data_IF_920581721738
#
_entry.id   IF_920581721738
#
_cell.length_a   1.000
_cell.length_b   1.000
_cell.length_c   1.000
_cell.angle_alpha   90.00
_cell.angle_beta   90.00
_cell.angle_gamma   90.00
#
_symmetry.space_group_name_H-M   'P 1'
#
loop_
_entity.id
_entity.type
_entity.pdbx_description
1 polymer ?
#
# COMPACT_ATOMS: atom_id res chain seq x y z
N UNK A 1 -5.74 -38.97 19.67
CA UNK A 1 -6.52 -39.10 17.85
C UNK A 1 -7.94 -38.44 18.85
N UNK A 2 -7.63 -36.72 18.50
CA UNK A 2 -8.68 -35.91 18.03
C UNK A 2 -9.64 -36.34 16.92
N UNK A 3 -11.02 -36.61 17.40
CA UNK A 3 -12.07 -36.96 15.93
C UNK A 3 -12.07 -35.58 15.22
N UNK A 4 -12.63 -36.31 13.75
CA UNK A 4 -12.62 -35.14 12.79
C UNK A 4 -13.71 -34.99 12.81
N UNK A 5 -14.58 -33.48 13.13
CA UNK A 5 -15.50 -32.95 12.98
C UNK A 5 -16.11 -32.53 11.45
N UNK A 6 -17.03 -33.66 10.96
CA UNK A 6 -17.80 -32.81 9.76
C UNK A 6 -18.89 -31.76 10.11
N UNK A 7 -19.03 -30.73 9.61
CA UNK A 7 -19.73 -29.51 9.83
C UNK A 7 -20.15 -29.47 8.47
N UNK A 8 -21.69 -29.88 8.28
CA UNK A 8 -22.76 -29.87 6.76
C UNK A 8 -22.57 -28.67 5.46
N UNK A 9 -23.51 -29.38 4.91
CA UNK A 9 -23.48 -28.43 3.97
C UNK A 9 -24.80 -27.58 3.96
N UNK A 10 -25.14 -26.10 3.99
CA UNK A 10 -26.24 -25.14 4.33
C UNK A 10 -25.91 -23.75 4.42
N UNK A 11 -25.26 -22.95 3.36
CA UNK A 11 -25.32 -21.71 3.25
C UNK A 11 -25.36 -20.91 4.41
N UNK A 12 -24.30 -21.20 5.39
CA UNK A 12 -23.91 -20.21 6.32
C UNK A 12 -23.05 -19.28 5.65
N UNK A 13 -22.80 -18.59 6.28
CA UNK A 13 -22.36 -16.72 5.51
C UNK A 13 -20.61 -17.54 5.58
N UNK A 14 -19.48 -18.41 4.83
CA UNK A 14 -18.12 -19.00 4.92
C UNK A 14 -17.73 -17.42 4.89
N UNK A 15 -17.35 -16.59 5.55
CA UNK A 15 -16.27 -15.76 5.44
C UNK A 15 -14.93 -16.37 5.15
N UNK A 16 -14.25 -15.96 4.41
CA UNK A 16 -12.80 -16.23 3.96
C UNK A 16 -12.05 -14.53 4.26
N UNK A 17 -11.87 -14.29 5.62
CA UNK A 17 -11.31 -12.90 5.64
C UNK A 17 -9.75 -13.01 5.37
N UNK A 18 -8.84 -13.83 4.88
CA UNK A 18 -7.54 -13.79 4.40
C UNK A 18 -7.61 -13.81 2.76
N UNK A 19 -8.51 -13.92 2.11
CA UNK A 19 -8.91 -13.90 0.86
C UNK A 19 -8.49 -12.24 0.54
N UNK A 20 -8.87 -11.24 1.18
CA UNK A 20 -8.35 -10.18 0.43
C UNK A 20 -6.98 -9.98 0.04
N UNK A 21 -6.08 -10.77 1.29
CA UNK A 21 -4.45 -10.77 1.03
C UNK A 21 -3.78 -11.84 -0.24
N UNK A 22 -4.70 -12.16 -1.06
CA UNK A 22 -4.07 -13.36 -2.21
C UNK A 22 -3.16 -11.89 -2.73
N UNK A 23 -2.40 -12.56 -3.40
CA UNK A 23 -1.19 -12.07 -4.16
C UNK A 23 -1.86 -12.45 -5.48
N UNK A 24 -2.15 -11.89 -6.62
CA UNK A 24 -2.17 -12.18 -8.10
C UNK A 24 -1.40 -11.60 -9.09
N UNK A 25 -1.68 -12.19 -10.37
CA UNK A 25 -0.62 -11.28 -11.10
C UNK A 25 -2.04 -10.59 -11.61
N UNK A 26 -1.32 -9.21 -12.14
CA UNK A 26 -1.82 -7.98 -12.49
C UNK A 26 -2.52 -8.22 -13.85
N UNK A 27 -1.96 -9.34 -14.54
CA UNK A 27 -2.03 -9.11 -16.27
C UNK A 27 -1.70 -11.12 -16.73
N UNK A 28 -2.09 -11.53 -17.42
CA UNK A 28 -1.84 -12.74 -17.61
C UNK A 28 -2.34 -13.90 -16.59
N UNK A 29 -2.40 -15.09 -17.21
CA UNK A 29 -2.82 -15.83 -16.56
C UNK A 29 -0.97 -16.88 -16.31
N UNK A 30 -0.95 -17.46 -15.10
CA UNK A 30 0.07 -18.62 -14.64
C UNK A 30 0.49 -17.88 -13.68
N UNK A 31 1.86 -18.66 -12.78
CA UNK A 31 2.38 -18.32 -11.59
C UNK A 31 3.03 -17.44 -11.65
N UNK A 32 3.28 -16.90 -10.07
CA UNK A 32 3.77 -15.61 -10.32
C UNK A 32 5.11 -16.08 -10.12
N UNK A 33 5.96 -15.61 -11.13
CA UNK A 33 7.39 -15.64 -10.68
C UNK A 33 8.24 -14.05 -10.35
N UNK A 34 9.35 -14.47 -9.99
CA UNK A 34 9.95 -13.18 -9.36
C UNK A 34 10.05 -11.67 -9.96
N UNK A 35 9.72 -11.17 -11.13
CA UNK A 35 9.09 -10.24 -12.06
C UNK A 35 7.96 -9.97 -12.43
N UNK A 36 6.83 -10.96 -12.04
CA UNK A 36 5.55 -10.71 -12.47
C UNK A 36 4.99 -9.32 -11.69
N UNK A 37 4.51 -8.31 -12.40
CA UNK A 37 3.59 -7.55 -11.74
C UNK A 37 2.24 -8.13 -11.42
N UNK A 38 1.89 -7.60 -10.05
CA UNK A 38 1.29 -8.61 -8.82
C UNK A 38 0.01 -7.37 -8.68
N UNK A 39 -0.81 -7.60 -8.16
CA UNK A 39 -1.97 -6.38 -7.01
C UNK A 39 -1.04 -5.70 -6.14
N UNK A 40 -0.14 -6.51 -5.51
CA UNK A 40 1.31 -6.07 -4.01
C UNK A 40 1.97 -4.58 -5.16
N UNK A 41 2.07 -5.51 -6.35
CA UNK A 41 3.41 -4.63 -6.82
C UNK A 41 2.60 -3.70 -7.73
N UNK A 42 1.47 -3.49 -7.89
CA UNK A 42 0.80 -1.89 -8.05
C UNK A 42 0.46 -0.64 -7.36
N UNK A 43 -0.03 -1.44 -5.96
CA UNK A 43 0.07 -0.47 -4.97
C UNK A 43 1.18 0.29 -4.63
N UNK A 44 2.19 -0.33 -4.27
CA UNK A 44 3.72 -0.40 -4.37
C UNK A 44 3.85 0.89 -5.04
N UNK A 45 4.25 1.04 -6.43
CA UNK A 45 3.75 1.83 -7.16
C UNK A 45 3.26 3.34 -7.36
N UNK A 46 1.95 3.10 -6.88
CA UNK A 46 1.13 3.97 -6.39
C UNK A 46 2.12 4.81 -5.10
N UNK A 47 2.24 4.08 -4.36
CA UNK A 47 2.79 4.67 -2.95
C UNK A 47 4.18 5.61 -3.40
N UNK A 48 5.00 4.84 -4.48
CA UNK A 48 6.01 5.83 -4.66
C UNK A 48 5.50 7.03 -5.06
N UNK A 49 4.18 6.71 -6.81
CA UNK A 49 4.00 8.19 -7.27
C UNK A 49 3.74 8.90 -5.98
N UNK A 50 2.99 8.99 -5.25
CA UNK A 50 2.26 9.41 -4.15
C UNK A 50 3.38 10.24 -3.34
N UNK A 51 4.28 9.57 -3.10
CA UNK A 51 5.49 10.17 -2.51
C UNK A 51 6.23 11.11 -3.21
N UNK A 52 6.25 10.87 -4.79
CA UNK A 52 6.91 12.00 -5.33
C UNK A 52 5.92 13.17 -5.49
N UNK A 53 4.56 12.67 -5.96
CA UNK A 53 3.66 14.50 -6.22
C UNK A 53 3.87 15.31 -4.60
N UNK A 54 3.59 14.25 -3.49
CA UNK A 54 4.04 15.01 -1.81
C UNK A 54 5.44 15.87 -1.94
N UNK A 55 6.66 15.15 -1.68
CA UNK A 55 7.79 15.43 -1.88
C UNK A 55 8.63 16.48 -3.02
N UNK A 56 8.18 16.04 -4.40
CA UNK A 56 8.58 16.63 -5.47
C UNK A 56 7.59 18.18 -5.76
N UNK A 57 6.39 17.29 -6.24
CA UNK A 57 5.71 18.49 -7.20
C UNK A 57 5.26 19.26 -5.79
N UNK A 58 4.88 19.05 -4.80
CA UNK A 58 3.99 19.73 -3.85
C UNK A 58 4.92 21.23 -3.69
N UNK A 59 6.83 20.91 -3.22
CA UNK A 59 7.71 22.01 -3.18
C UNK A 59 8.46 22.26 -4.19
N UNK A 60 7.76 21.95 -5.72
CA UNK A 60 8.84 22.26 -6.86
C UNK A 60 8.76 24.05 -6.90
N UNK A 61 8.04 24.73 -6.51
CA UNK A 61 7.76 26.12 -6.59
C UNK A 61 8.37 26.76 -6.05
N UNK A 62 9.06 26.22 -4.23
CA UNK A 62 10.28 27.20 -3.65
C UNK A 62 9.68 28.51 -3.14
N UNK A 63 8.60 28.28 -2.81
CA UNK A 63 7.78 29.88 -2.37
C UNK A 63 8.42 29.90 -0.97
N UNK A 64 8.87 31.22 -0.77
CA UNK A 64 9.51 31.72 0.48
C UNK A 64 8.00 31.64 1.40
N UNK A 65 6.85 32.23 1.08
CA UNK A 65 5.50 31.64 1.97
C UNK A 65 4.70 30.46 0.96
N UNK A 66 4.92 29.41 2.16
CA UNK A 66 4.62 28.26 1.74
C UNK A 66 3.01 28.07 1.24
N UNK A 67 2.67 27.61 0.17
CA UNK A 67 1.31 27.18 -0.41
C UNK A 67 0.65 25.54 0.46
N UNK A 68 -0.07 25.49 0.35
CA UNK A 68 -0.87 24.43 1.10
C UNK A 68 0.02 23.25 0.57
N UNK A 69 0.31 23.01 -0.37
CA UNK A 69 1.30 21.22 -0.64
C UNK A 69 2.54 21.57 -0.16
N UNK A 70 2.82 22.40 -0.40
CA UNK A 70 4.32 22.98 0.10
C UNK A 70 4.29 22.87 1.86
N UNK A 71 3.46 23.61 2.42
CA UNK A 71 3.61 22.88 3.94
C UNK A 71 2.95 21.57 4.61
N UNK A 72 2.52 20.86 3.96
CA UNK A 72 1.66 19.47 4.09
C UNK A 72 3.38 18.74 3.57
N UNK A 73 4.16 18.66 2.83
CA UNK A 73 5.35 18.46 2.47
C UNK A 73 6.71 18.85 3.41
N UNK A 74 6.88 20.01 3.94
CA UNK A 74 7.22 20.24 4.59
C UNK A 74 7.12 20.34 6.06
N UNK A 75 5.95 19.50 6.82
CA UNK A 75 5.76 19.13 7.62
C UNK A 75 5.85 17.85 8.16
N UNK A 76 5.71 17.10 6.83
CA UNK A 76 5.99 15.34 6.68
C UNK A 76 7.68 15.34 6.81
N UNK A 77 8.16 15.88 6.33
CA UNK A 77 9.80 15.90 6.30
C UNK A 77 10.16 16.97 7.99
N UNK A 78 9.82 17.45 8.56
CA UNK A 78 10.10 18.38 9.89
C UNK A 78 9.87 17.23 11.01
N UNK A 79 8.35 16.34 10.14
CA UNK A 79 7.87 15.39 11.62
C UNK A 79 9.66 14.13 11.36
N UNK A 80 9.81 13.71 9.84
CA UNK A 80 10.91 12.64 9.69
C UNK A 80 12.46 13.26 10.41
N UNK A 81 12.46 13.88 10.34
CA UNK A 81 13.73 14.84 9.94
C UNK A 81 13.71 14.62 12.28
N UNK A 82 12.64 15.50 13.01
CA UNK A 82 12.73 15.46 14.32
C UNK A 82 12.92 14.56 14.95
N UNK A 83 12.14 13.13 14.50
CA UNK A 83 12.30 12.18 15.06
C UNK A 83 13.53 11.18 15.11
N UNK A 84 14.45 11.57 14.16
CA UNK A 84 15.85 10.76 14.01
C UNK A 84 16.84 11.62 14.86
N UNK A 85 16.67 13.25 14.84
CA UNK A 85 17.69 13.79 15.50
C UNK A 85 17.29 14.01 16.80
N UNK A 86 16.11 13.62 17.50
CA UNK A 86 15.74 13.66 19.30
C UNK A 86 16.07 11.82 19.57
#
# INVERSE_FOLDING_TARGET
MATEEHAAEGSTLTFHPMDQFIVKPLFGEGPVAWYTPTNVTLWMALAVVAVILLLVLATSKRSIVPGRGQSIAEMAYGFVYKMVED
#
